data_IF_523094474367
#
_entry.id   IF_523094474367
#
_cell.length_a   1.000
_cell.length_b   1.000
_cell.length_c   1.000
_cell.angle_alpha   90.00
_cell.angle_beta   90.00
_cell.angle_gamma   90.00
#
_symmetry.space_group_name_H-M   'P 1'
#
loop_
_entity.id
_entity.type
_entity.pdbx_description
1 polymer ?
#
# COMPACT_ATOMS: atom_id res chain seq x y z
N UNK A 1 37.57 4.12 7.25
CA UNK A 1 36.26 4.22 6.47
C UNK A 1 35.10 4.45 6.99
N UNK A 2 34.79 5.47 6.60
CA UNK A 2 33.43 5.79 6.96
C UNK A 2 32.50 5.10 6.68
N UNK A 3 31.90 4.84 7.85
CA UNK A 3 30.28 4.10 7.59
C UNK A 3 29.20 4.74 6.60
N UNK A 4 28.86 4.08 5.54
CA UNK A 4 27.99 3.92 4.89
C UNK A 4 26.92 3.77 6.05
N UNK A 5 26.09 5.16 6.52
CA UNK A 5 25.15 4.75 6.92
C UNK A 5 23.79 4.27 6.13
N UNK A 6 23.48 3.04 6.16
CA UNK A 6 22.81 2.41 5.19
C UNK A 6 21.37 3.24 5.53
N UNK A 7 20.92 4.17 3.81
CA UNK A 7 20.15 4.96 4.04
C UNK A 7 18.91 4.33 4.22
N UNK A 8 17.60 4.18 5.44
CA UNK A 8 16.62 3.84 5.65
C UNK A 8 15.82 3.71 4.86
N UNK A 9 15.24 2.68 4.13
CA UNK A 9 14.22 2.51 3.26
C UNK A 9 12.64 3.37 3.53
N UNK A 10 12.33 4.21 2.83
CA UNK A 10 11.07 5.00 2.76
C UNK A 10 10.04 3.76 2.89
N UNK A 11 8.75 4.47 3.29
CA UNK A 11 7.53 3.59 3.47
C UNK A 11 6.48 4.10 2.32
N UNK A 12 5.93 3.43 1.71
CA UNK A 12 4.73 3.97 0.16
C UNK A 12 3.85 3.76 0.39
N UNK A 13 2.62 4.46 0.22
CA UNK A 13 1.21 4.22 0.25
C UNK A 13 1.14 4.51 -1.24
N UNK A 14 0.02 3.49 -1.97
CA UNK A 14 0.14 3.71 -3.50
C UNK A 14 -1.58 3.22 -3.71
N UNK A 15 -2.04 3.97 -4.83
CA UNK A 15 -3.11 3.99 -5.30
C UNK A 15 -2.99 2.78 -6.39
N UNK A 16 -3.30 1.68 -6.50
CA UNK A 16 -3.30 0.68 -7.11
C UNK A 16 -4.56 0.69 -8.17
N UNK A 17 -5.75 0.85 -8.12
CA UNK A 17 -6.72 0.92 -9.00
C UNK A 17 -7.78 -0.47 -9.67
N UNK A 18 -8.46 -0.86 -10.42
CA UNK A 18 -8.76 -1.67 -10.95
C UNK A 18 -7.83 -2.14 -12.06
N UNK A 19 -7.86 -3.33 -12.89
CA UNK A 19 -6.35 -3.78 -13.40
C UNK A 19 -6.52 -2.93 -15.03
N UNK A 20 -7.67 -2.19 -15.45
CA UNK A 20 -7.05 -1.19 -16.49
C UNK A 20 -6.54 -0.14 -16.33
N UNK A 21 -6.44 0.42 -14.71
CA UNK A 21 -5.26 1.59 -14.10
C UNK A 21 -3.92 1.61 -14.69
N UNK A 22 -3.42 -0.02 -15.17
CA UNK A 22 -1.91 -0.28 -15.63
C UNK A 22 -1.86 0.30 -17.32
N UNK A 23 -3.50 0.23 -18.20
CA UNK A 23 -3.22 1.07 -18.91
C UNK A 23 -3.03 2.73 -19.24
N UNK A 24 -3.50 3.25 -18.34
CA UNK A 24 -3.19 4.88 -18.48
C UNK A 24 -2.25 4.71 -18.79
N UNK A 25 -2.10 6.53 -19.44
CA UNK A 25 -1.25 6.78 -20.26
C UNK A 25 0.02 7.47 -19.78
N UNK A 26 0.07 7.54 -18.06
CA UNK A 26 0.64 8.46 -17.25
C UNK A 26 1.05 7.79 -15.83
N UNK A 27 0.03 6.90 -15.30
CA UNK A 27 0.38 6.11 -13.93
C UNK A 27 1.86 5.03 -13.99
N UNK A 28 1.38 3.85 -15.05
CA UNK A 28 2.84 3.20 -15.05
C UNK A 28 4.21 4.05 -15.09
N UNK A 29 3.69 5.13 -15.44
CA UNK A 29 5.61 5.87 -15.69
C UNK A 29 5.44 6.59 -14.87
N UNK A 30 4.64 6.62 -14.02
CA UNK A 30 5.12 7.66 -12.53
C UNK A 30 5.31 6.60 -11.63
N UNK A 31 4.94 5.16 -11.62
CA UNK A 31 5.51 4.38 -10.68
C UNK A 31 6.73 4.02 -11.18
N UNK A 32 7.07 3.76 -12.52
CA UNK A 32 8.52 3.39 -12.88
C UNK A 32 9.32 4.66 -12.77
N UNK A 33 8.90 6.17 -12.60
CA UNK A 33 10.15 7.25 -12.53
C UNK A 33 10.16 6.99 -10.49
N UNK A 34 8.90 6.95 -10.22
CA UNK A 34 9.34 7.04 -8.45
C UNK A 34 10.44 5.90 -8.16
N UNK A 35 10.10 4.39 -8.36
CA UNK A 35 11.30 3.34 -7.86
C UNK A 35 12.51 3.82 -8.04
N UNK A 36 12.65 4.02 -9.96
CA UNK A 36 13.98 4.68 -10.69
C UNK A 36 14.69 5.59 -9.33
N UNK A 37 13.85 6.21 -8.39
CA UNK A 37 14.70 7.29 -7.32
C UNK A 37 14.47 7.06 -6.29
N UNK A 38 14.35 5.75 -5.70
CA UNK A 38 14.44 5.28 -4.61
C UNK A 38 15.75 4.16 -4.41
N UNK A 39 15.93 4.60 -3.30
CA UNK A 39 17.58 3.01 -2.70
C UNK A 39 16.50 2.04 -3.04
N UNK A 40 17.29 1.27 -3.58
CA UNK A 40 17.20 -0.26 -4.30
C UNK A 40 16.71 -1.00 -2.79
N UNK A 41 15.45 -1.23 -2.54
CA UNK A 41 15.18 -2.41 -1.46
C UNK A 41 16.09 -3.42 -1.51
N UNK A 42 16.17 -4.54 -0.79
CA UNK A 42 16.84 -5.61 -0.29
C UNK A 42 15.57 -6.85 -0.27
N UNK A 43 14.27 -6.54 0.31
CA UNK A 43 13.04 -6.87 0.02
C UNK A 43 12.21 -6.38 0.05
N UNK A 44 10.84 -6.15 -0.48
CA UNK A 44 9.87 -5.55 -0.37
C UNK A 44 8.62 -6.09 0.79
N UNK A 45 7.77 -5.57 1.20
CA UNK A 45 6.98 -6.48 2.20
C UNK A 45 5.28 -5.34 1.61
N UNK A 46 4.24 -6.07 1.22
CA UNK A 46 3.36 -5.82 0.28
C UNK A 46 2.28 -5.85 1.59
N UNK A 47 1.46 -4.81 2.03
CA UNK A 47 0.22 -4.85 2.43
C UNK A 47 -0.70 -4.27 1.60
N UNK A 48 -1.85 -5.18 1.22
CA UNK A 48 -2.35 -4.71 0.06
C UNK A 48 -4.15 -4.78 0.64
N UNK A 49 -4.62 -3.60 0.08
CA UNK A 49 -6.57 -3.75 0.69
C UNK A 49 -7.16 -4.80 -0.09
N UNK A 50 -6.62 -5.64 -0.89
CA UNK A 50 -7.38 -7.19 -1.62
C UNK A 50 -7.22 -8.12 -0.71
N UNK A 51 -6.08 -8.28 0.63
CA UNK A 51 -6.36 -9.63 1.22
C UNK A 51 -6.22 -8.76 2.62
N UNK A 52 -7.96 -8.95 3.39
CA UNK A 52 -8.39 -9.02 4.71
C UNK A 52 -8.14 -10.13 5.15
N UNK A 53 -7.63 -10.50 6.30
CA UNK A 53 -7.58 -11.86 6.93
C UNK A 53 -6.99 -11.80 8.42
N UNK A 54 -7.93 -12.26 9.57
CA UNK A 54 -7.66 -12.67 10.65
C UNK A 54 -7.45 -14.00 11.39
N UNK A 55 -6.57 -14.22 11.85
CA UNK A 55 -5.09 -13.42 12.54
C UNK A 55 -4.42 -12.99 10.70
N UNK A 56 -3.84 -12.16 11.17
CA UNK A 56 -2.49 -11.60 10.26
C UNK A 56 -1.49 -12.58 9.73
N UNK A 57 -1.83 -12.59 8.34
CA UNK A 57 -1.18 -13.75 7.71
C UNK A 57 -0.35 -13.10 6.55
N UNK A 58 1.33 -14.51 6.61
CA UNK A 58 2.19 -14.25 5.49
C UNK A 58 1.83 -15.05 4.64
N UNK A 59 1.97 -14.58 2.95
CA UNK A 59 2.16 -15.24 1.81
C UNK A 59 3.16 -14.87 1.28
N UNK A 60 3.68 -15.46 -0.17
CA UNK A 60 4.34 -15.40 -1.02
C UNK A 60 6.27 -15.75 0.28
N UNK A 61 5.99 -17.18 0.94
CA UNK A 61 7.52 -16.79 1.33
C UNK A 61 8.28 -18.15 0.43
N UNK A 62 7.96 -18.46 -0.34
CA UNK A 62 8.34 -19.55 -1.28
C UNK A 62 7.80 -18.59 -2.74
N UNK A 63 8.51 -19.27 -4.27
CA UNK A 63 7.69 -19.11 -5.42
C UNK A 63 6.86 -19.95 -5.47
N UNK A 64 5.43 -18.70 -5.43
CA UNK A 64 4.18 -19.37 -5.67
C UNK A 64 2.95 -18.27 -6.58
N UNK A 65 2.09 -19.11 -7.60
CA UNK A 65 1.21 -18.21 -8.91
C UNK A 65 0.93 -16.86 -8.32
N UNK A 66 0.68 -16.23 -9.05
CA UNK A 66 -0.22 -14.74 -8.59
C UNK A 66 -1.59 -15.07 -8.17
N UNK A 67 -2.10 -14.51 -7.24
CA UNK A 67 -3.52 -14.58 -7.56
C UNK A 67 -4.77 -13.59 -8.84
N UNK A 68 -5.45 -14.01 -9.23
CA UNK A 68 -6.35 -12.94 -10.02
C UNK A 68 -7.44 -13.13 -8.86
N UNK A 69 -7.46 -11.62 -8.12
CA UNK A 69 -8.67 -11.71 -7.35
C UNK A 69 -9.69 -10.17 -7.95
N UNK A 70 -9.70 -10.42 -9.82
CA UNK A 70 -10.84 -9.40 -10.21
C UNK A 70 -11.21 -10.57 -11.63
N UNK A 71 -12.24 -9.69 -11.78
CA UNK A 71 -13.27 -10.60 -12.90
C UNK A 71 -13.69 -9.47 -13.67
N UNK A 72 -14.24 -10.51 -14.97
CA UNK A 72 -15.06 -9.47 -16.22
C UNK A 72 -14.25 -8.59 -17.05
N UNK A 73 -12.77 -8.44 -16.91
CA UNK A 73 -11.51 -7.72 -17.09
C UNK A 73 -11.61 -8.48 -18.63
N UNK A 74 -11.19 -8.06 -20.28
CA UNK A 74 -9.84 -8.35 -20.85
C UNK A 74 -8.85 -9.64 -20.65
N UNK A 75 -8.82 -10.59 -21.20
CA UNK A 75 -7.46 -11.94 -21.48
C UNK A 75 -6.56 -11.77 -20.86
N UNK A 76 -6.14 -9.97 -21.47
CA UNK A 76 -4.59 -9.92 -21.13
C UNK A 76 -4.24 -9.80 -19.48
N UNK A 77 -5.14 -9.34 -18.71
CA UNK A 77 -4.71 -8.67 -17.56
C UNK A 77 -4.22 -9.97 -16.73
N UNK A 78 -5.05 -11.37 -17.34
CA UNK A 78 -5.23 -12.75 -16.49
C UNK A 78 -3.62 -13.45 -16.88
N UNK A 79 -3.10 -12.58 -17.90
CA UNK A 79 -1.77 -13.27 -18.66
C UNK A 79 -0.61 -12.38 -17.88
N UNK A 80 -0.78 -11.50 -16.92
CA UNK A 80 0.44 -10.86 -16.49
C UNK A 80 1.06 -11.38 -15.53
N UNK A 81 2.22 -11.62 -15.70
CA UNK A 81 2.97 -12.40 -14.49
C UNK A 81 3.87 -11.61 -13.76
N UNK A 82 4.46 -12.15 -12.57
CA UNK A 82 5.34 -11.38 -12.01
C UNK A 82 5.97 -12.25 -11.03
N UNK A 83 6.96 -12.92 -11.12
CA UNK A 83 8.00 -14.00 -10.63
C UNK A 83 8.81 -13.71 -9.90
N UNK A 84 8.08 -13.34 -8.48
CA UNK A 84 9.64 -12.89 -7.76
C UNK A 84 9.61 -13.83 -6.66
N UNK A 85 10.94 -13.45 -6.58
CA UNK A 85 11.35 -14.78 -5.33
C UNK A 85 10.74 -14.41 -4.28
N UNK A 86 10.04 -15.75 -3.50
CA UNK A 86 9.51 -15.59 -1.83
C UNK A 86 10.76 -14.65 -1.10
N UNK A 87 10.11 -14.54 0.21
CA UNK A 87 11.13 -13.99 1.20
C UNK A 87 10.94 -14.55 2.42
N UNK A 88 11.33 -15.75 2.82
CA UNK A 88 10.97 -16.62 3.92
C UNK A 88 11.98 -15.57 5.06
N UNK A 89 13.24 -14.94 4.65
CA UNK A 89 13.82 -14.15 5.80
C UNK A 89 13.49 -13.31 6.45
N UNK A 90 12.54 -12.13 5.21
CA UNK A 90 11.38 -11.04 5.50
C UNK A 90 10.64 -11.88 6.42
N UNK A 91 9.86 -13.17 6.26
CA UNK A 91 8.59 -13.57 6.81
C UNK A 91 8.76 -14.07 8.33
N UNK A 92 10.43 -14.09 8.42
CA UNK A 92 10.92 -14.59 9.94
C UNK A 92 11.21 -13.45 10.48
N UNK A 93 11.29 -12.09 9.88
CA UNK A 93 11.62 -10.94 10.74
C UNK A 93 10.21 -10.58 10.81
N UNK A 94 9.16 -10.03 10.03
CA UNK A 94 8.10 -10.08 10.36
C UNK A 94 7.47 -10.57 11.64
N UNK A 95 6.82 -12.08 11.76
CA UNK A 95 6.93 -12.82 12.93
C UNK A 95 7.53 -12.30 13.94
N UNK A 96 9.03 -12.54 14.09
CA UNK A 96 9.59 -11.89 15.23
C UNK A 96 9.37 -10.57 15.88
N UNK A 97 9.34 -9.54 14.58
CA UNK A 97 8.53 -7.92 15.36
C UNK A 97 6.77 -7.72 15.93
N UNK A 98 6.35 -8.86 15.40
CA UNK A 98 5.33 -9.45 15.61
C UNK A 98 4.21 -10.17 16.56
N UNK A 99 5.75 -10.68 17.56
CA UNK A 99 5.32 -11.58 17.95
C UNK A 99 4.83 -10.96 19.73
N UNK A 100 3.50 -10.40 19.60
CA UNK A 100 2.91 -10.19 20.97
C UNK A 100 2.02 -10.87 21.78
N UNK A 101 1.26 -11.00 22.73
CA UNK A 101 -0.03 -11.97 23.39
C UNK A 101 -1.25 -11.14 22.42
N UNK A 102 -2.14 -12.13 22.04
CA UNK A 102 -3.17 -11.59 20.84
C UNK A 102 -2.78 -10.71 19.45
N UNK A 103 -1.44 -11.21 18.82
CA UNK A 103 -1.38 -10.66 17.74
C UNK A 103 -0.87 -12.11 17.33
N UNK A 104 -1.32 -13.13 16.66
CA UNK A 104 -0.97 -14.37 16.35
C UNK A 104 -0.49 -14.21 14.92
N UNK A 105 0.30 -14.69 14.18
CA UNK A 105 1.06 -14.27 13.08
C UNK A 105 0.79 -16.12 12.06
N UNK A 106 -0.23 -15.95 11.33
CA UNK A 106 -0.28 -17.23 10.71
C UNK A 106 0.70 -17.82 8.95
N UNK A 107 0.74 -18.35 8.35
CA UNK A 107 1.51 -18.23 7.34
C UNK A 107 -0.05 -19.05 6.24
N UNK A 108 0.27 -18.36 5.46
CA UNK A 108 -0.60 -19.21 4.46
C UNK A 108 -0.04 -19.23 2.99
N UNK A 109 1.25 -20.22 2.93
CA UNK A 109 2.35 -20.28 1.96
C UNK A 109 1.93 -20.87 0.45
N UNK A 110 0.32 -21.34 -0.02
CA UNK A 110 0.40 -21.36 -1.20
C UNK A 110 -0.43 -20.19 -1.80
N UNK A 111 -0.41 -19.29 -0.95
CA UNK A 111 -0.92 -17.89 -1.53
C UNK A 111 0.04 -17.09 -2.39
N UNK A 112 0.28 -16.75 -3.62
CA UNK A 112 0.97 -15.92 -3.90
C UNK A 112 0.24 -14.56 -3.79
N UNK A 113 0.88 -13.03 -4.70
CA UNK A 113 0.52 -11.97 -4.52
C UNK A 113 -0.73 -11.46 -5.24
N UNK A 114 -1.33 -10.59 -4.75
CA UNK A 114 -2.62 -10.56 -5.50
C UNK A 114 -2.55 -9.08 -6.34
N UNK A 115 -3.86 -8.49 -7.15
CA UNK A 115 -3.61 -7.63 -8.09
C UNK A 115 -3.20 -6.33 -7.59
N UNK A 116 -3.45 -6.06 -6.07
CA UNK A 116 -3.03 -5.00 -5.39
C UNK A 116 -1.65 -4.87 -5.06
N UNK A 117 -0.91 -6.06 -4.69
CA UNK A 117 0.75 -6.06 -4.69
C UNK A 117 1.35 -6.45 -5.77
N UNK A 118 0.66 -7.09 -7.12
CA UNK A 118 1.91 -7.94 -8.17
C UNK A 118 1.84 -6.42 -9.32
N UNK A 119 0.09 -5.50 -9.53
CA UNK A 119 0.07 -4.75 -10.40
C UNK A 119 0.99 -3.47 -10.76
N UNK A 120 1.19 -2.93 -9.61
CA UNK A 120 1.98 -1.96 -9.29
C UNK A 120 3.79 -2.66 -8.96
N UNK A 121 4.13 -3.24 -8.78
CA UNK A 121 4.61 -4.01 -8.41
C UNK A 121 5.87 -4.40 -9.97
N UNK A 122 5.16 -4.61 -11.15
CA UNK A 122 5.40 -4.98 -12.47
C UNK A 122 5.58 -3.30 -12.98
N UNK A 123 5.09 -2.39 -12.73
CA UNK A 123 5.38 -0.52 -13.25
C UNK A 123 6.83 -0.37 -12.13
N UNK A 124 7.14 -0.82 -10.57
CA UNK A 124 7.96 -0.01 -9.82
C UNK A 124 9.23 -1.20 -10.20
N UNK A 125 9.28 -2.51 -10.28
CA UNK A 125 10.08 -3.39 -10.60
C UNK A 125 10.36 -4.42 -11.38
N UNK A 126 10.25 -4.25 -12.20
CA UNK A 126 9.65 -5.03 -14.38
C UNK A 126 10.65 -6.37 -13.77
N UNK A 127 12.29 -5.95 -13.86
CA UNK A 127 13.21 -7.53 -13.87
C UNK A 127 12.41 -8.27 -12.41
N UNK A 128 11.53 -8.11 -12.19
CA UNK A 128 10.90 -9.04 -10.58
C UNK A 128 12.32 -9.91 -9.77
N UNK A 129 13.13 -9.64 -9.49
CA UNK A 129 14.30 -9.64 -9.01
C UNK A 129 14.72 -9.39 -7.30
N UNK A 130 13.84 -8.54 -7.03
CA UNK A 130 13.66 -8.21 -5.34
C UNK A 130 12.32 -9.21 -4.78
N UNK A 131 12.99 -9.98 -3.64
CA UNK A 131 12.09 -10.60 -2.76
C UNK A 131 11.10 -9.90 -2.11
N UNK A 132 10.07 -10.26 -2.37
CA UNK A 132 8.66 -10.43 -2.06
C UNK A 132 7.95 -10.84 -1.01
N UNK A 133 7.46 -10.52 -0.19
CA UNK A 133 6.55 -10.98 1.04
C UNK A 133 5.43 -10.42 1.04
N UNK A 134 4.24 -10.63 1.10
CA UNK A 134 2.66 -10.31 0.96
C UNK A 134 2.50 -10.43 2.97
N UNK A 135 1.67 -9.11 3.47
CA UNK A 135 0.93 -9.46 4.79
C UNK A 135 -0.48 -9.06 4.34
N UNK A 136 -1.41 -10.10 5.20
CA UNK A 136 -2.88 -9.30 4.89
C UNK A 136 -3.33 -8.33 6.37
N UNK A 137 -4.25 -7.73 6.09
CA UNK A 137 -5.06 -6.72 7.03
C UNK A 137 -5.92 -7.84 7.92
N UNK A 138 -5.60 -7.58 9.07
CA UNK A 138 -5.92 -8.90 9.91
C UNK A 138 -7.15 -7.46 11.00
N UNK A 139 -7.39 -6.68 10.33
CA UNK A 139 -8.55 -5.35 10.49
C UNK A 139 -8.75 -4.07 9.70
N UNK A 140 -9.84 -3.26 9.79
CA UNK A 140 -9.43 -2.37 9.26
C UNK A 140 -9.61 -0.85 9.89
N UNK A 141 -9.19 -1.20 10.89
CA UNK A 141 -9.35 -0.33 12.14
C UNK A 141 -7.91 0.48 12.30
N UNK A 142 -8.23 1.61 11.77
CA UNK A 142 -7.02 2.87 11.65
C UNK A 142 -5.98 2.66 12.95
N UNK A 143 -6.32 2.96 13.71
CA UNK A 143 -5.34 2.67 15.06
C UNK A 143 -4.75 1.62 15.21
N UNK A 144 -5.71 0.45 14.57
CA UNK A 144 -4.80 -0.96 15.18
C UNK A 144 -3.77 -1.11 14.44
N UNK A 145 -3.99 -0.93 12.55
CA UNK A 145 -3.12 -0.76 11.67
C UNK A 145 -1.85 -0.20 11.89
N UNK A 146 -1.82 1.27 12.44
CA UNK A 146 -0.72 2.68 12.55
C UNK A 146 -0.15 1.67 14.37
N UNK A 147 -0.42 0.78 14.84
CA UNK A 147 0.14 0.17 15.67
C UNK A 147 1.14 -1.11 15.43
N UNK A 148 0.29 -1.96 13.95
CA UNK A 148 1.11 -2.90 13.15
C UNK A 148 2.30 -2.13 12.58
N UNK A 149 2.09 -1.01 11.88
CA UNK A 149 3.21 -0.23 11.38
C UNK A 149 4.46 0.13 12.01
N UNK A 150 3.80 0.62 12.90
CA UNK A 150 5.15 0.94 14.23
C UNK A 150 5.77 -0.18 14.71
N UNK A 151 5.33 -1.44 14.78
CA UNK A 151 5.88 -2.54 14.86
C UNK A 151 6.69 -3.12 13.64
N UNK A 152 6.69 -2.54 12.52
CA UNK A 152 7.30 -2.83 11.43
C UNK A 152 8.36 -2.18 10.94
N UNK A 153 7.93 -0.84 11.81
CA UNK A 153 9.21 0.00 11.06
C UNK A 153 10.93 -0.19 11.10
N UNK A 154 11.50 -1.00 12.33
CA UNK A 154 12.88 -1.65 12.00
C UNK A 154 12.96 -2.36 10.80
N UNK A 155 12.22 -2.98 9.82
CA UNK A 155 12.28 -3.34 8.75
C UNK A 155 13.15 -2.93 7.43
N UNK A 156 12.64 -1.54 7.74
CA UNK A 156 13.24 -0.21 7.26
C UNK A 156 14.66 0.05 7.07
N UNK A 157 15.09 -0.26 8.20
CA UNK A 157 16.67 -0.01 8.81
C UNK A 157 17.50 -1.66 7.92
N UNK A 158 16.42 -2.14 7.70
CA UNK A 158 17.25 -3.60 7.28
C UNK A 158 17.18 -3.87 6.04
N UNK A 159 16.94 -2.86 4.82
CA UNK A 159 16.85 -2.09 3.75
C UNK A 159 15.14 -3.11 3.05
N UNK A 160 14.34 -3.04 4.06
CA UNK A 160 12.90 -3.52 3.36
C UNK A 160 12.24 -2.09 2.89
N UNK A 161 11.96 -2.18 1.48
CA UNK A 161 10.27 -1.58 1.59
C UNK A 161 9.33 -1.84 2.28
N UNK A 162 8.43 -0.84 2.71
CA UNK A 162 7.19 -0.97 2.95
C UNK A 162 6.10 -0.69 2.37
N UNK A 163 5.35 -1.20 1.85
CA UNK A 163 4.47 -0.53 0.37
C UNK A 163 2.89 -0.79 0.98
N UNK A 164 2.02 -0.24 1.48
CA UNK A 164 0.55 0.05 1.45
C UNK A 164 0.08 0.33 -0.06
N UNK A 165 -0.40 -1.03 -0.28
CA UNK A 165 -1.26 -0.46 -1.66
C UNK A 165 -2.92 -1.00 -1.50
N UNK A 166 -3.70 0.62 -1.63
CA UNK A 166 -5.23 0.26 -1.62
C UNK A 166 -5.66 1.95 -2.78
N UNK A 167 -6.23 2.89 -2.56
CA UNK A 167 -6.86 3.97 -3.39
C UNK A 167 -6.99 4.90 -2.60
N UNK A 168 -6.65 6.23 -2.95
CA UNK A 168 -7.19 7.38 -2.13
C UNK A 168 -8.52 7.70 -1.82
N UNK A 169 -9.48 7.74 -2.68
CA UNK A 169 -10.83 7.56 -2.32
C UNK A 169 -11.02 6.11 -3.20
N UNK A 170 -12.12 5.38 -2.38
CA UNK A 170 -13.04 4.04 -3.40
C UNK A 170 -14.24 3.87 -2.68
N UNK A 171 -14.97 4.86 -3.97
CA UNK A 171 -16.70 4.33 -3.93
C UNK A 171 -16.42 3.78 -5.28
N UNK A 172 -16.56 2.36 -5.85
CA UNK A 172 -17.16 2.24 -7.16
C UNK A 172 -18.98 2.56 -7.58
N UNK A 173 -19.32 2.72 -6.18
CA UNK A 173 -20.87 2.28 -6.52
C UNK A 173 -21.30 3.81 -6.63
N UNK A 174 -20.64 4.77 -6.19
CA UNK A 174 -20.59 6.76 -6.26
C UNK A 174 -20.65 6.65 -7.58
N UNK A 175 -19.32 6.16 -9.01
CA UNK A 175 -19.33 6.19 -9.69
C UNK A 175 -20.35 6.21 -10.93
N UNK A 176 -21.22 5.33 -10.64
CA UNK A 176 -22.16 5.04 -11.75
C UNK A 176 -23.54 6.13 -11.94
N UNK A 177 -23.38 7.44 -10.72
CA UNK A 177 -24.40 8.32 -10.54
C UNK A 177 -23.25 9.48 -10.51
N UNK A 178 -22.47 9.48 -10.97
CA UNK A 178 -21.66 11.02 -11.61
C UNK A 178 -21.47 11.03 -12.96
N UNK A 179 -21.76 12.40 -13.02
CA UNK A 179 -21.36 13.12 -14.61
C UNK A 179 -19.99 13.15 -15.22
N UNK A 180 -19.85 13.32 -16.45
CA UNK A 180 -17.91 13.68 -16.70
C UNK A 180 -17.30 14.61 -15.81
N UNK A 181 -15.98 14.22 -15.75
CA UNK A 181 -15.13 14.77 -14.47
C UNK A 181 -15.04 14.33 -13.09
N UNK A 182 -14.17 14.93 -12.58
CA UNK A 182 -14.17 14.62 -11.07
C UNK A 182 -14.75 15.06 -10.02
N UNK A 183 -16.27 13.94 -9.29
CA UNK A 183 -16.96 14.25 -9.00
C UNK A 183 -16.75 15.00 -7.16
N UNK A 184 -16.58 15.94 -6.79
CA UNK A 184 -16.51 16.68 -5.55
C UNK A 184 -16.48 16.18 -4.24
N UNK A 185 -17.25 15.15 -4.17
CA UNK A 185 -17.03 14.34 -2.73
C UNK A 185 -15.26 13.74 -3.23
N UNK A 186 -14.93 13.38 -3.84
CA UNK A 186 -13.44 12.80 -4.11
C UNK A 186 -12.67 13.59 -4.67
N UNK A 187 -12.42 14.90 -5.42
CA UNK A 187 -11.68 15.68 -4.72
C UNK A 187 -11.89 16.57 -3.28
N UNK A 188 -12.91 16.72 -2.87
CA UNK A 188 -12.53 16.99 -1.38
C UNK A 188 -11.89 16.34 -0.37
N UNK A 189 -12.24 15.20 -0.19
CA UNK A 189 -11.30 14.02 0.13
C UNK A 189 -10.06 14.24 -0.16
N UNK A 190 -9.58 14.53 -1.11
CA UNK A 190 -8.27 14.22 -1.31
C UNK A 190 -7.65 15.70 -0.72
N UNK A 191 -7.96 16.82 -1.21
CA UNK A 191 -7.51 18.01 -1.03
C UNK A 191 -7.45 17.50 0.94
N UNK A 192 -8.86 17.63 1.49
CA UNK A 192 -8.63 17.54 2.98
C UNK A 192 -7.25 16.25 3.43
N UNK A 193 -7.15 15.49 2.52
CA UNK A 193 -6.29 14.17 3.04
C UNK A 193 -4.86 14.66 2.92
N UNK A 194 -4.86 15.20 1.50
CA UNK A 194 -3.24 16.50 0.98
C UNK A 194 -3.07 16.82 2.44
N UNK A 195 -3.82 18.13 3.28
CA UNK A 195 -3.63 18.77 3.89
C UNK A 195 -3.65 18.25 5.53
N UNK A 196 -4.13 17.11 5.68
CA UNK A 196 -3.94 16.10 6.72
C UNK A 196 -2.57 15.56 6.82
N UNK A 197 -2.43 15.26 5.73
CA UNK A 197 -0.85 14.39 6.19
C UNK A 197 0.37 15.11 5.90
N UNK A 198 0.09 16.77 5.14
CA UNK A 198 0.84 17.79 5.12
C UNK A 198 1.17 18.58 6.46
N UNK A 199 0.23 18.83 7.32
CA UNK A 199 -0.10 19.29 8.89
C UNK A 199 0.31 18.44 9.97
N UNK A 200 0.28 16.79 9.14
CA UNK A 200 0.48 15.70 10.48
C UNK A 200 -0.29 15.10 11.27
N UNK A 201 -1.60 15.91 10.76
CA UNK A 201 -2.74 15.66 11.72
C UNK A 201 -2.97 14.20 11.99
N UNK A 202 -2.34 13.35 12.52
CA UNK A 202 -2.55 11.65 12.33
C UNK A 202 -3.92 11.38 13.28
N UNK A 203 -4.60 12.87 14.09
CA UNK A 203 -6.20 12.01 14.53
C UNK A 203 -6.87 12.13 14.14
N UNK A 204 -7.09 13.22 13.00
CA UNK A 204 -7.78 13.13 12.14
C UNK A 204 -8.08 12.36 10.62
N UNK A 205 -6.50 11.91 10.37
CA UNK A 205 -6.30 10.93 9.54
C UNK A 205 -7.00 9.58 10.51
N UNK A 206 -6.46 8.82 11.73
CA UNK A 206 -7.58 7.70 12.06
C UNK A 206 -8.97 7.80 12.10
N UNK A 207 -9.32 9.14 12.19
CA UNK A 207 -10.86 9.38 12.47
C UNK A 207 -11.09 10.08 10.80
N UNK A 208 -10.78 9.80 9.87
CA UNK A 208 -11.22 10.04 8.91
C UNK A 208 -12.89 10.03 8.15
N UNK A 209 -13.49 8.80 8.75
CA UNK A 209 -14.87 8.55 8.83
C UNK A 209 -15.55 9.84 9.15
N UNK A 210 -15.19 10.62 9.82
CA UNK A 210 -16.31 11.88 11.06
C UNK A 210 -15.21 13.16 10.18
N UNK A 211 -14.14 12.82 10.56
CA UNK A 211 -13.30 13.94 10.38
C UNK A 211 -12.99 14.39 8.57
N UNK A 212 -13.65 13.50 8.09
CA UNK A 212 -13.12 14.01 6.47
C UNK A 212 -14.03 14.71 6.09
N UNK A 213 -14.03 15.28 5.02
CA UNK A 213 -15.51 15.57 3.95
C UNK A 213 -15.45 14.11 3.63
N UNK A 214 -17.17 14.23 3.20
CA UNK A 214 -17.68 12.95 2.60
C UNK A 214 -17.04 11.48 3.06
N UNK A 215 -15.99 11.24 4.00
CA UNK A 215 -15.18 10.56 4.46
C UNK A 215 -15.99 8.80 4.46
N UNK A 216 -17.19 8.65 4.85
CA UNK A 216 -17.75 7.60 4.93
C UNK A 216 -18.83 7.44 3.43
N UNK A 217 -18.82 8.49 2.72
CA UNK A 217 -18.79 8.00 1.45
C UNK A 217 -17.75 8.09 0.23
N UNK A 218 -16.86 8.39 0.45
CA UNK A 218 -15.61 8.33 -0.22
C UNK A 218 -15.29 6.60 0.07
N UNK A 219 -15.12 6.24 1.44
CA UNK A 219 -14.98 5.09 1.61
C UNK A 219 -16.65 4.54 2.33
N UNK A 220 -17.01 3.76 1.79
CA UNK A 220 -18.26 2.92 2.45
C UNK A 220 -17.70 2.38 3.10
N UNK A 221 -16.70 1.37 3.21
CA UNK A 221 -15.54 0.35 3.87
C UNK A 221 -13.95 1.32 3.48
N UNK A 222 -12.82 0.61 4.78
CA UNK A 222 -12.00 1.57 5.36
C UNK A 222 -11.12 0.38 4.44
N UNK A 223 -10.95 -0.18 3.43
CA UNK A 223 -9.90 -1.60 2.67
C UNK A 223 -9.04 -1.01 2.10
N UNK A 224 -9.26 0.00 1.19
CA UNK A 224 -8.56 0.39 0.15
C UNK A 224 -7.71 1.68 0.87
N UNK A 225 -8.05 2.76 2.07
CA UNK A 225 -7.58 3.53 2.70
C UNK A 225 -6.77 2.72 3.59
N UNK A 226 -7.10 1.66 4.14
CA UNK A 226 -6.22 0.82 5.40
C UNK A 226 -5.06 0.71 5.31
N UNK A 227 -4.32 0.14 3.96
CA UNK A 227 -2.71 0.17 4.29
C UNK A 227 -1.90 1.75 4.44
N UNK A 228 -2.80 2.71 4.26
CA UNK A 228 -1.88 3.91 4.65
C UNK A 228 -1.89 3.87 5.93
N UNK A 229 -2.47 3.64 7.16
CA UNK A 229 -2.19 2.86 8.02
C UNK A 229 -0.79 2.42 8.99
N UNK A 230 -0.93 1.60 8.11
CA UNK A 230 0.80 0.44 8.37
C UNK A 230 2.08 1.49 7.71
N UNK A 231 1.22 2.41 6.74
CA UNK A 231 2.65 2.90 5.99
C UNK A 231 3.22 4.30 7.22
N UNK A 232 2.09 4.66 7.44
CA UNK A 232 1.84 6.03 8.11
C UNK A 232 2.21 5.29 9.71
N UNK A 233 2.53 4.34 10.37
CA UNK A 233 2.54 3.78 11.83
C UNK A 233 4.53 3.70 11.62
N UNK A 234 4.53 2.90 10.33
CA UNK A 234 6.14 2.91 9.84
C UNK A 234 6.84 3.93 9.65
N UNK A 235 6.53 5.04 9.62
CA UNK A 235 7.06 6.66 9.74
C UNK A 235 7.12 7.40 11.05
N UNK A 236 5.96 6.95 11.68
CA UNK A 236 5.67 7.61 13.21
C UNK A 236 6.96 7.42 14.11
N UNK A 237 6.65 5.47 14.03
CA UNK A 237 7.77 5.19 14.91
C UNK A 237 8.79 5.58 14.80
N UNK A 238 9.90 6.60 14.04
CA UNK A 238 10.85 7.14 14.04
C UNK A 238 10.98 8.42 13.79
N UNK A 239 9.78 8.99 13.55
CA UNK A 239 9.42 10.78 13.86
C UNK A 239 9.88 11.47 12.38
N UNK A 240 9.18 10.37 11.53
CA UNK A 240 9.40 11.04 9.86
C UNK A 240 8.28 11.05 8.83
N UNK A 241 7.31 11.31 9.77
CA UNK A 241 6.26 11.70 9.42
C UNK A 241 6.40 13.47 8.89
N UNK A 242 7.24 13.79 9.09
CA UNK A 242 7.44 15.30 8.43
C UNK A 242 8.36 15.38 7.24
N UNK A 243 8.82 14.57 7.12
CA UNK A 243 9.11 14.20 5.55
C UNK A 243 8.50 13.88 4.32
N UNK A 244 7.22 13.52 4.99
CA UNK A 244 6.14 12.96 3.77
C UNK A 244 6.20 13.56 2.39
N UNK A 245 5.89 13.15 1.34
CA UNK A 245 5.91 13.77 -0.19
C UNK A 245 4.88 13.09 -0.67
N UNK A 246 3.73 13.62 -1.23
CA UNK A 246 2.76 13.36 -1.93
C UNK A 246 3.80 13.81 -3.85
N UNK A 247 3.75 11.95 -4.25
CA UNK A 247 4.41 11.71 -5.43
C UNK A 247 3.47 11.31 -6.80
N UNK A 248 2.22 11.04 -6.42
CA UNK A 248 1.64 11.24 -7.47
C UNK A 248 0.17 11.71 -7.01
N UNK A 249 -0.32 12.26 -7.86
CA UNK A 249 -1.40 13.53 -8.00
C UNK A 249 -2.90 12.74 -8.94
N UNK A 250 -3.72 13.26 -8.50
CA UNK A 250 -4.46 13.42 -9.50
C UNK A 250 -5.18 12.19 -9.31
N UNK A 251 -6.97 11.97 -10.41
CA UNK A 251 -7.55 11.17 -10.47
C UNK A 251 -7.95 10.09 -11.48
N UNK A 252 -8.39 9.04 -11.25
CA UNK A 252 -9.03 8.13 -12.36
C UNK A 252 -10.01 7.32 -12.07
N UNK A 253 -10.55 7.76 -13.45
CA UNK A 253 -12.49 7.66 -13.74
C UNK A 253 -12.71 8.44 -12.15
N UNK A 254 -12.72 9.79 -11.97
CA UNK A 254 -12.73 10.31 -10.80
C UNK A 254 -12.63 9.79 -9.60
N UNK A 255 -11.82 8.85 -9.26
CA UNK A 255 -11.49 8.45 -8.03
C UNK A 255 -9.82 8.94 -7.91
N UNK A 256 -9.31 10.02 -6.73
CA UNK A 256 -8.11 10.32 -6.27
C UNK A 256 -7.34 8.87 -6.16
N UNK A 257 -6.06 9.22 -7.21
CA UNK A 257 -4.83 8.03 -7.20
C UNK A 257 -3.80 8.66 -6.31
N UNK A 258 -4.06 9.62 -5.21
CA UNK A 258 -2.95 10.34 -4.51
C UNK A 258 -1.91 8.73 -3.93
N UNK A 259 -0.55 9.26 -4.01
CA UNK A 259 0.12 7.91 -3.58
C UNK A 259 1.46 8.70 -2.71
N UNK A 260 2.24 8.43 -1.37
CA UNK A 260 2.25 9.39 -0.70
C UNK A 260 3.69 8.37 -0.12
N UNK A 261 4.76 9.00 -0.16
CA UNK A 261 6.48 8.57 0.26
C UNK A 261 6.04 8.95 1.84
N UNK A 262 6.92 8.47 2.43
CA UNK A 262 7.09 8.81 4.01
C UNK A 262 8.60 8.30 4.31
N UNK A 263 9.62 8.87 4.76
CA UNK A 263 10.93 9.00 4.81
C UNK A 263 11.56 9.39 3.29
#
# INVERSE_FOLDING_TARGET
MAATTQERMPALYLSHGAPPLADDPVWPGELAAWSAALPRPRAILMVSAHWEEAPLALAATEPVPLVYDFWGFPEHYYRVRYDAPGAPALAESVRKLLRAPGMPVQDIPDRGLDHGAYVPLVEMYPDADIPVLQVSLPTLDPVRLMEIGRRLAPLRDEGVLIVGSGFFTHNLAALRHTGPGVPGWSAEFDDWGRRALESRDVDALLDFPNKAPAGRYAHPRTEHFAPLFVTLGAADAVGELGEQKSVIDGFWMGLAKRSVQFG
#
